data_IF_319254417752
#
_entry.id   IF_319254417752
#
_cell.length_a   1.000
_cell.length_b   1.000
_cell.length_c   1.000
_cell.angle_alpha   90.00
_cell.angle_beta   90.00
_cell.angle_gamma   90.00
#
_symmetry.space_group_name_H-M   'P 1'
#
loop_
_entity.id
_entity.type
_entity.pdbx_description
1 polymer ?
#
# COMPACT_ATOMS: atom_id res chain seq x y z
N UNK A 1 3.62 8.00 -8.11
CA UNK A 1 2.32 7.62 -7.55
C UNK A 1 3.17 6.35 -6.63
N UNK A 2 2.34 5.84 -5.68
CA UNK A 2 2.32 4.37 -4.66
C UNK A 2 1.69 3.76 -4.55
N UNK A 3 2.39 2.07 -3.84
CA UNK A 3 1.72 1.55 -4.43
C UNK A 3 2.34 0.48 -3.12
N UNK A 4 1.26 -0.43 -2.31
CA UNK A 4 1.31 -1.19 -1.39
C UNK A 4 1.29 -2.56 -1.88
N UNK A 5 1.58 -3.37 -0.80
CA UNK A 5 1.97 -5.12 -1.26
C UNK A 5 2.23 -5.64 0.08
N UNK A 6 1.48 -6.78 0.19
CA UNK A 6 1.77 -7.93 1.24
C UNK A 6 2.76 -8.39 1.64
N UNK A 7 3.64 -8.38 2.69
CA UNK A 7 5.24 -8.63 2.70
C UNK A 7 5.19 -10.19 2.92
N UNK A 8 4.01 -10.45 3.42
CA UNK A 8 3.88 -11.92 4.49
C UNK A 8 3.45 -13.38 3.46
N UNK A 9 3.56 -13.17 1.95
CA UNK A 9 3.37 -14.42 1.20
C UNK A 9 4.18 -15.42 1.00
N UNK A 10 4.64 -16.37 1.59
CA UNK A 10 5.65 -17.33 1.21
C UNK A 10 5.74 -17.93 -0.30
N UNK A 11 5.26 -17.12 -1.34
CA UNK A 11 5.55 -17.71 -2.30
C UNK A 11 6.61 -16.90 -3.24
N UNK A 12 7.87 -17.37 -3.97
CA UNK A 12 8.88 -16.88 -4.40
C UNK A 12 7.95 -16.18 -5.55
N UNK A 13 6.61 -16.38 -6.03
CA UNK A 13 5.49 -15.64 -7.18
C UNK A 13 5.69 -14.20 -6.94
N UNK A 14 5.58 -13.91 -5.62
CA UNK A 14 5.19 -12.38 -5.29
C UNK A 14 6.28 -11.69 -5.30
N UNK A 15 7.41 -11.96 -5.37
CA UNK A 15 9.09 -11.15 -5.22
C UNK A 15 9.15 -10.74 -6.72
N UNK A 16 8.32 -12.12 -7.67
CA UNK A 16 8.89 -11.88 -9.01
C UNK A 16 7.65 -11.18 -9.92
N UNK A 17 6.18 -11.08 -8.96
CA UNK A 17 5.44 -10.36 -9.39
C UNK A 17 6.01 -9.08 -9.39
N UNK A 18 6.33 -8.33 -8.40
CA UNK A 18 6.88 -6.79 -7.66
C UNK A 18 7.45 -6.48 -8.73
N UNK A 19 8.23 -6.99 -9.58
CA UNK A 19 9.53 -6.74 -10.77
C UNK A 19 8.99 -7.14 -11.94
N UNK A 20 8.55 -7.82 -11.89
CA UNK A 20 7.52 -8.14 -13.72
C UNK A 20 5.84 -7.82 -14.02
N UNK A 21 5.48 -7.79 -12.83
CA UNK A 21 4.09 -7.03 -13.25
C UNK A 21 3.93 -5.43 -13.01
N UNK A 22 2.95 -4.88 -13.89
CA UNK A 22 2.68 -3.92 -13.39
C UNK A 22 1.82 -3.60 -12.17
N UNK A 23 1.71 -2.33 -11.33
CA UNK A 23 0.89 -2.75 -9.79
C UNK A 23 -0.64 -2.79 -9.97
N UNK A 24 -1.25 -2.40 -11.21
CA UNK A 24 -2.65 -2.45 -11.98
C UNK A 24 -2.99 -4.02 -12.08
N UNK A 25 -2.09 -4.89 -12.33
CA UNK A 25 -2.09 -6.28 -12.53
C UNK A 25 -2.25 -6.92 -11.02
N UNK A 26 -0.88 -6.53 -10.46
CA UNK A 26 -1.16 -7.19 -9.19
C UNK A 26 -2.02 -6.68 -8.18
N UNK A 27 -2.58 -6.22 -8.43
CA UNK A 27 -4.03 -5.53 -7.60
C UNK A 27 -5.24 -6.25 -8.11
N UNK A 28 -5.14 -6.62 -9.45
CA UNK A 28 -6.43 -7.21 -9.89
C UNK A 28 -6.40 -9.29 -9.54
N UNK A 29 -5.18 -9.39 -8.89
CA UNK A 29 -5.77 -10.77 -8.42
C UNK A 29 -4.85 -10.48 -6.67
N UNK A 30 -5.00 -9.16 -6.12
CA UNK A 30 -5.37 -9.37 -4.63
C UNK A 30 -4.48 -9.07 -3.57
N UNK A 31 -3.09 -9.07 -4.40
CA UNK A 31 -2.09 -8.70 -3.87
C UNK A 31 -1.09 -7.29 -3.78
N UNK A 32 -1.81 -6.06 -4.01
CA UNK A 32 -1.58 -5.10 -4.05
C UNK A 32 -3.05 -4.04 -4.42
N UNK A 33 -2.15 -3.04 -3.59
CA UNK A 33 -3.39 -1.73 -3.70
C UNK A 33 -2.46 -0.71 -4.89
N UNK A 34 -2.86 -0.23 -5.58
CA UNK A 34 -2.51 0.29 -6.89
C UNK A 34 -3.08 1.85 -6.85
N UNK A 35 -2.46 2.84 -7.14
CA UNK A 35 -2.88 4.02 -7.53
C UNK A 35 -2.94 5.31 -6.04
N UNK A 36 -2.23 4.80 -4.62
CA UNK A 36 -2.00 5.05 -3.73
C UNK A 36 -1.09 6.30 -4.09
N UNK A 37 -1.78 7.44 -3.13
CA UNK A 37 -1.04 8.72 -2.88
C UNK A 37 -1.14 9.18 -1.24
N UNK A 38 -0.08 9.93 -0.82
CA UNK A 38 -0.03 10.09 0.58
C UNK A 38 -0.78 11.23 0.75
N UNK A 39 -1.50 11.24 1.80
CA UNK A 39 -2.78 12.08 2.02
C UNK A 39 -1.85 13.71 2.62
N UNK A 40 -1.18 13.25 3.60
CA UNK A 40 0.06 14.29 4.35
C UNK A 40 1.08 13.83 4.76
N UNK A 41 1.46 15.02 5.33
CA UNK A 41 3.29 14.34 5.88
C UNK A 41 2.42 13.35 7.03
N UNK A 42 3.69 12.66 6.77
CA UNK A 42 3.71 11.12 8.11
C UNK A 42 3.85 12.12 9.31
N UNK A 43 3.20 11.48 10.19
CA UNK A 43 3.17 12.24 11.71
C UNK A 43 4.57 10.74 12.71
N UNK A 44 5.20 11.21 13.56
CA UNK A 44 5.96 10.74 14.14
C UNK A 44 4.58 9.25 15.16
N UNK A 45 5.39 8.57 15.02
CA UNK A 45 4.64 7.23 15.75
C UNK A 45 5.00 6.81 17.01
N UNK A 46 6.21 6.76 16.73
CA UNK A 46 7.37 5.85 17.80
C UNK A 46 8.37 5.42 17.39
N UNK A 47 9.98 5.70 17.93
CA UNK A 47 10.89 5.29 18.00
C UNK A 47 12.12 5.21 16.25
N UNK A 48 11.38 6.24 15.47
CA UNK A 48 11.60 6.06 14.15
C UNK A 48 11.11 5.46 13.66
N UNK A 49 9.71 5.34 13.75
CA UNK A 49 8.51 4.90 12.64
C UNK A 49 7.89 6.07 12.65
N UNK A 50 6.89 6.16 11.54
CA UNK A 50 6.48 7.12 11.19
C UNK A 50 4.83 6.50 10.58
N UNK A 51 3.65 7.68 11.25
CA UNK A 51 1.85 6.74 10.57
C UNK A 51 2.14 8.09 9.09
N UNK A 52 1.91 6.82 8.09
CA UNK A 52 1.08 7.48 6.70
C UNK A 52 0.14 7.05 6.91
N UNK A 53 -0.80 8.15 6.03
CA UNK A 53 -1.90 8.16 5.50
C UNK A 53 -1.95 8.01 4.09
N UNK A 54 -2.50 7.12 3.66
CA UNK A 54 -2.66 7.22 1.71
C UNK A 54 -4.16 7.03 1.57
N UNK A 55 -4.41 7.79 0.62
CA UNK A 55 -5.45 7.26 -0.45
C UNK A 55 -5.68 7.09 -1.89
N UNK A 56 -6.24 6.26 -2.21
CA UNK A 56 -6.84 5.86 -3.70
C UNK A 56 -6.71 7.28 -4.24
N UNK A 57 -6.17 7.43 -5.21
CA UNK A 57 -6.60 8.72 -6.34
C UNK A 57 -7.91 8.39 -6.96
N UNK A 58 -9.16 9.03 -6.87
CA UNK A 58 -9.74 8.75 -8.18
C UNK A 58 -9.68 8.54 -9.76
N UNK A 59 -10.01 7.22 -10.10
CA UNK A 59 -9.84 7.31 -11.63
C UNK A 59 -11.45 7.71 -12.24
N UNK A 60 -11.01 8.49 -12.80
CA UNK A 60 -12.52 8.94 -13.43
C UNK A 60 -13.59 8.67 -13.28
N UNK A 61 -14.96 9.83 -13.09
CA UNK A 61 -16.00 9.61 -12.69
C UNK A 61 -16.41 9.77 -11.06
N UNK A 62 -16.29 10.95 -10.32
CA UNK A 62 -16.05 10.94 -8.89
C UNK A 62 -16.41 9.87 -8.29
N UNK A 63 -16.67 8.96 -9.01
CA UNK A 63 -16.77 7.38 -7.91
C UNK A 63 -15.77 7.23 -7.35
N UNK A 64 -15.38 7.06 -5.97
CA UNK A 64 -14.18 6.42 -5.35
C UNK A 64 -14.42 5.28 -5.03
N UNK A 65 -13.81 4.01 -6.00
CA UNK A 65 -13.77 2.71 -6.02
C UNK A 65 -13.10 2.34 -4.72
N UNK A 66 -14.48 1.39 -3.60
CA UNK A 66 -13.53 1.05 -2.87
C UNK A 66 -12.11 0.53 -2.92
N UNK A 67 -11.64 0.38 -1.54
CA UNK A 67 -10.29 -0.49 -1.51
C UNK A 67 -10.83 -2.02 -1.72
N UNK A 68 -10.18 -2.40 -2.42
CA UNK A 68 -10.33 -3.81 -2.49
C UNK A 68 -9.89 -4.46 -1.08
N UNK A 69 -10.73 -5.49 -0.33
CA UNK A 69 -10.31 -6.04 0.86
C UNK A 69 -9.17 -7.13 1.36
N UNK A 70 -7.96 -6.71 0.43
CA UNK A 70 -6.90 -7.46 0.14
C UNK A 70 -5.69 -7.84 1.54
N UNK A 71 -5.78 -6.29 2.40
CA UNK A 71 -5.09 -6.09 3.21
C UNK A 71 -6.04 -5.78 4.72
N UNK A 72 -5.16 -6.67 5.67
CA UNK A 72 -5.72 -6.95 7.49
C UNK A 72 -5.12 -5.77 8.52
N UNK A 73 -5.53 -5.50 9.31
CA UNK A 73 -4.85 -4.88 10.22
C UNK A 73 -3.79 -5.46 10.99
N UNK A 74 -2.27 -5.26 10.77
CA UNK A 74 -1.30 -5.71 11.66
C UNK A 74 -0.61 -6.76 10.72
N UNK A 75 -0.96 -6.68 9.45
CA UNK A 75 0.13 -6.93 8.10
C UNK A 75 0.69 -6.54 8.06
N UNK A 76 2.09 -6.84 7.60
CA UNK A 76 3.13 -6.90 7.37
C UNK A 76 3.09 -6.26 5.54
N UNK A 77 3.61 -5.22 5.08
CA UNK A 77 3.24 -4.42 4.08
C UNK A 77 4.53 -3.51 3.91
N UNK A 78 5.00 -3.47 2.10
CA UNK A 78 5.94 -3.11 1.17
C UNK A 78 5.30 -1.74 0.65
N UNK A 79 6.04 -0.57 0.59
CA UNK A 79 5.82 0.39 -0.05
C UNK A 79 6.71 0.61 -1.61
N UNK A 80 6.36 1.04 -2.43
CA UNK A 80 6.78 0.98 -3.52
C UNK A 80 6.35 2.13 -4.67
N UNK A 81 7.40 2.30 -5.52
CA UNK A 81 6.81 4.31 -6.15
C UNK A 81 6.94 3.60 -7.27
N UNK A 82 6.13 4.33 -8.05
CA UNK A 82 6.63 4.12 -9.79
C UNK A 82 8.19 3.88 -10.16
N UNK A 83 8.95 4.76 -10.04
CA UNK A 83 10.24 4.68 -9.93
C UNK A 83 11.33 3.79 -8.85
N UNK A 84 10.66 3.53 -7.66
CA UNK A 84 11.89 2.51 -7.12
C UNK A 84 10.84 1.40 -6.05
N UNK A 85 11.26 0.16 -6.07
CA UNK A 85 10.64 -0.89 -5.29
C UNK A 85 11.19 -0.69 -4.15
N UNK A 86 10.40 -1.35 -3.67
CA UNK A 86 10.47 -1.46 -1.69
C UNK A 86 11.13 -0.15 -0.80
N UNK A 87 10.81 0.68 -1.22
CA UNK A 87 11.23 2.21 -0.41
C UNK A 87 10.83 1.83 0.75
N UNK A 88 9.89 1.49 1.56
CA UNK A 88 9.65 1.37 2.96
C UNK A 88 9.03 0.11 3.38
N UNK A 89 9.13 -0.27 4.42
CA UNK A 89 8.61 -1.24 5.35
C UNK A 89 7.80 -0.95 6.33
N UNK A 90 6.21 -1.72 6.41
CA UNK A 90 5.79 -1.44 8.05
C UNK A 90 4.56 -2.49 8.16
N UNK A 91 3.96 -2.03 8.66
CA UNK A 91 2.62 -3.13 8.88
C UNK A 91 1.60 -1.80 8.47
N UNK A 92 0.14 -2.29 8.64
CA UNK A 92 -1.34 -2.50 8.34
C UNK A 92 -1.88 -1.52 9.69
N UNK A 93 -1.74 -0.75 10.35
CA UNK A 93 -2.50 0.41 11.41
C UNK A 93 -3.59 0.40 11.49
N UNK A 94 -4.41 0.96 10.24
CA UNK A 94 -5.67 0.82 10.46
C UNK A 94 -6.39 1.17 9.13
N UNK A 95 -7.27 0.52 8.70
CA UNK A 95 -7.86 0.74 7.12
C UNK A 95 -9.27 1.47 7.69
N UNK A 96 -9.34 2.50 6.66
CA UNK A 96 -10.07 3.35 7.36
C UNK A 96 -11.92 3.35 6.03
N UNK A 97 -13.08 3.03 6.27
CA UNK A 97 -13.60 2.97 5.16
C UNK A 97 -13.54 3.85 3.84
N UNK A 98 -14.12 2.92 2.62
CA UNK A 98 -13.87 3.73 1.75
C UNK A 98 -12.62 3.26 1.04
N UNK A 99 -11.53 4.76 0.81
CA UNK A 99 -10.83 4.85 0.23
C UNK A 99 -9.30 5.09 0.92
N UNK A 100 -8.69 5.18 2.22
CA UNK A 100 -7.49 5.26 2.85
C UNK A 100 -7.42 3.53 3.46
N UNK A 101 -6.02 4.07 4.11
CA UNK A 101 -5.54 2.90 4.43
C UNK A 101 -4.30 3.92 5.25
N UNK A 102 -4.02 3.59 6.66
CA UNK A 102 -3.14 4.22 7.68
C UNK A 102 -2.37 3.05 7.65
N UNK A 103 -0.46 3.33 7.58
CA UNK A 103 0.53 2.40 8.09
C UNK A 103 1.73 3.15 8.68
N UNK A 104 2.44 2.16 9.41
CA UNK A 104 3.13 2.57 10.47
C UNK A 104 4.54 2.19 9.80
N UNK A 105 5.33 2.91 9.20
CA UNK A 105 6.66 2.53 7.92
C UNK A 105 7.72 3.17 8.94
N UNK A 106 8.83 2.53 8.47
CA UNK A 106 10.23 2.94 8.62
C UNK A 106 11.31 4.16 8.11
N UNK A 107 10.24 4.80 7.44
CA UNK A 107 10.86 5.82 6.62
C UNK A 107 9.74 6.45 6.56
#
# INVERSE_FOLDING_TARGET
MLHLEISATDNESSIRSLWCQDPSQRESHGNCLSGMSLTRNPEDFSNGYFLHTFHRKSIMNNSVEQLPKCFQVGESVLVSSESEIALSLGVVYNIEEKDSIALVLDK
#
